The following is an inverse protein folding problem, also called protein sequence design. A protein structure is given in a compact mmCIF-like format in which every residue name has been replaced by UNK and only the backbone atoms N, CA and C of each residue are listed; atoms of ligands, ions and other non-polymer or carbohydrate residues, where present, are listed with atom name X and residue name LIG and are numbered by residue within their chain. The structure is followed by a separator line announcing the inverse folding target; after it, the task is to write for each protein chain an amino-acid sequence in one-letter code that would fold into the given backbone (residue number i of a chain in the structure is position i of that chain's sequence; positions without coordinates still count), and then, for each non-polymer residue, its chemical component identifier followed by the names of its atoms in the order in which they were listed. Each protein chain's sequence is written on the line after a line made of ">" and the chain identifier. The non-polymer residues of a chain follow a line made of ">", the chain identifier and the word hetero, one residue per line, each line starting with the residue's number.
data_IF_508782902268
#
_entry.id   IF_508782902268
#
_cell.length_a   1.000
_cell.length_b   1.000
_cell.length_c   1.000
_cell.angle_alpha   90.00
_cell.angle_beta   90.00
_cell.angle_gamma   90.00
#
_symmetry.space_group_name_H-M   'P 1'
#
loop_
_entity.id
_entity.type
_entity.pdbx_description
1 polymer ?
#
# COMPACT_ATOMS: atom_id res chain seq x y z
N UNK A 1 -32.45 29.46 -4.44
CA UNK A 1 -32.49 28.04 -4.82
C UNK A 1 -30.80 27.71 -4.84
N UNK A 2 -29.66 27.60 -4.66
CA UNK A 2 -28.77 27.84 -4.99
C UNK A 2 -28.50 25.79 -4.89
N UNK A 3 -27.88 25.71 -6.30
CA UNK A 3 -27.68 24.13 -6.59
C UNK A 3 -26.34 23.95 -5.79
N UNK A 4 -26.25 22.87 -4.88
CA UNK A 4 -25.20 22.21 -4.05
C UNK A 4 -24.14 21.12 -5.72
N UNK A 5 -23.34 22.17 -6.42
CA UNK A 5 -22.80 21.44 -7.30
C UNK A 5 -21.91 20.46 -6.63
N UNK A 6 -22.35 19.54 -6.49
CA UNK A 6 -21.63 18.13 -5.55
C UNK A 6 -20.37 18.20 -6.11
N UNK A 7 -19.15 18.76 -6.03
CA UNK A 7 -18.18 18.64 -6.29
C UNK A 7 -17.25 17.08 -5.99
N UNK A 8 -17.70 15.76 -6.87
CA UNK A 8 -16.86 14.78 -6.79
C UNK A 8 -15.73 14.90 -7.25
N UNK A 9 -14.77 15.93 -6.13
CA UNK A 9 -13.65 16.42 -6.71
C UNK A 9 -12.80 15.14 -6.33
N UNK A 10 -12.45 14.26 -6.88
CA UNK A 10 -11.74 12.70 -7.19
C UNK A 10 -10.31 13.28 -7.18
N UNK A 11 -9.90 13.79 -5.65
CA UNK A 11 -8.11 13.60 -5.59
C UNK A 11 -7.52 11.98 -5.78
N UNK A 12 -6.85 12.07 -6.39
CA UNK A 12 -5.90 10.79 -6.55
C UNK A 12 -4.41 11.00 -5.84
N UNK A 13 -4.66 11.04 -4.24
CA UNK A 13 -3.23 10.71 -3.59
C UNK A 13 -2.48 9.44 -4.24
N UNK A 14 -0.93 9.48 -4.51
CA UNK A 14 -0.15 8.22 -4.83
C UNK A 14 -0.12 7.61 -3.94
N UNK A 15 -0.56 6.24 -3.49
CA UNK A 15 -0.56 5.43 -1.79
C UNK A 15 0.50 3.82 -2.63
N UNK A 16 1.22 4.74 -3.71
CA UNK A 16 2.60 3.19 -3.84
C UNK A 16 3.39 3.08 -2.77
N UNK A 17 3.38 1.88 -2.14
CA UNK A 17 4.53 2.10 -1.49
C UNK A 17 5.12 0.68 -1.31
N UNK A 18 6.55 0.97 -1.30
CA UNK A 18 7.33 -0.66 -2.09
C UNK A 18 8.02 -0.81 -0.44
N UNK A 19 8.20 -2.34 -0.24
CA UNK A 19 8.74 -2.79 1.15
C UNK A 19 10.16 -4.13 0.58
N UNK A 20 11.01 -3.84 1.53
CA UNK A 20 12.48 -4.72 1.29
C UNK A 20 12.59 -5.38 2.52
N UNK A 21 12.95 -7.05 2.64
CA UNK A 21 12.33 -7.64 3.10
C UNK A 21 14.17 -8.56 2.90
N UNK A 22 14.49 -8.91 3.35
CA UNK A 22 15.86 -10.16 3.68
C UNK A 22 15.37 -11.48 3.87
N UNK A 23 14.00 -11.69 4.15
CA UNK A 23 13.67 -12.74 4.18
C UNK A 23 11.79 -13.08 3.83
N UNK A 24 11.51 -14.41 3.18
CA UNK A 24 9.84 -14.29 3.09
C UNK A 24 9.30 -13.98 5.01
N UNK A 25 9.66 -14.14 5.58
CA UNK A 25 8.89 -14.38 6.85
C UNK A 25 9.30 -12.82 7.39
N UNK A 26 10.23 -12.27 7.21
CA UNK A 26 10.30 -10.71 7.35
C UNK A 26 9.12 -9.57 6.40
N UNK A 27 8.96 -10.10 5.33
CA UNK A 27 8.18 -9.55 3.70
C UNK A 27 6.56 -9.58 4.52
N UNK A 28 6.08 -10.73 5.15
CA UNK A 28 4.84 -11.10 5.17
C UNK A 28 5.09 -10.33 6.94
N UNK A 29 6.08 -9.78 7.90
CA UNK A 29 5.61 -9.52 9.44
C UNK A 29 5.35 -7.99 8.61
N UNK A 30 6.12 -7.64 7.85
CA UNK A 30 5.79 -6.31 7.02
C UNK A 30 4.82 -5.81 6.65
N UNK A 31 3.81 -6.91 5.62
CA UNK A 31 2.67 -6.45 4.65
C UNK A 31 1.92 -6.63 6.39
N UNK A 32 1.66 -7.64 7.06
CA UNK A 32 0.54 -7.22 8.20
C UNK A 32 0.53 -6.24 8.57
N UNK A 33 2.10 -5.54 9.26
CA UNK A 33 2.17 -4.06 9.95
C UNK A 33 1.13 -3.21 8.88
N UNK A 34 2.01 -2.85 7.68
CA UNK A 34 1.33 -2.42 7.35
C UNK A 34 -0.49 -2.10 6.70
N UNK A 35 -0.82 -3.91 6.65
CA UNK A 35 -2.41 -3.91 6.69
C UNK A 35 -2.78 -3.23 8.38
N UNK A 36 -2.43 -3.11 9.26
CA UNK A 36 -2.94 -2.89 10.53
C UNK A 36 -2.47 -1.46 10.44
N UNK A 37 -1.60 -0.73 9.74
CA UNK A 37 -1.48 0.78 9.80
C UNK A 37 -2.93 1.28 8.79
N UNK A 38 -2.67 0.45 7.74
CA UNK A 38 -3.71 1.15 6.53
C UNK A 38 -5.03 0.69 7.42
N UNK A 39 -5.56 -0.17 7.86
CA UNK A 39 -6.56 -0.79 8.30
C UNK A 39 -7.12 0.71 9.75
N UNK A 40 -5.92 1.49 10.03
CA UNK A 40 -6.57 2.31 11.13
C UNK A 40 -6.83 3.51 10.38
N UNK A 41 -6.42 3.94 8.97
CA UNK A 41 -7.08 4.75 8.43
C UNK A 41 -8.64 4.72 7.17
N UNK A 42 -9.00 3.43 7.81
CA UNK A 42 -9.93 3.23 6.84
C UNK A 42 -9.78 2.19 5.46
N UNK A 43 -8.68 2.31 5.54
CA UNK A 43 -7.61 2.08 4.07
C UNK A 43 -6.97 0.86 3.62
N UNK A 44 -7.41 -0.11 2.51
CA UNK A 44 -7.33 -1.60 2.06
C UNK A 44 -5.98 -1.88 1.44
N UNK A 45 -5.02 -2.73 1.43
CA UNK A 45 -4.07 -2.82 0.64
C UNK A 45 -4.56 -3.45 -0.49
N UNK A 46 -4.53 -3.57 -1.78
CA UNK A 46 -4.89 -3.64 -3.36
C UNK A 46 -3.90 -4.85 -3.86
N UNK A 47 -4.04 -6.27 -3.38
CA UNK A 47 -3.28 -7.31 -3.70
C UNK A 47 -3.04 -7.53 -4.87
N UNK A 48 -4.28 -7.22 -5.65
CA UNK A 48 -4.34 -7.13 -7.20
C UNK A 48 -3.02 -6.77 -8.01
N UNK A 49 -2.83 -5.47 -7.40
CA UNK A 49 -2.05 -4.37 -8.03
C UNK A 49 -0.38 -4.25 -7.23
N UNK A 50 -0.50 -4.65 -6.17
CA UNK A 50 1.06 -5.36 -5.28
C UNK A 50 1.47 -6.34 -6.67
N UNK A 51 2.81 -6.48 -6.71
CA UNK A 51 3.85 -7.21 -7.30
C UNK A 51 4.94 -6.96 -6.14
N UNK A 52 5.46 -8.77 -6.25
CA UNK A 52 6.63 -8.77 -5.39
C UNK A 52 7.86 -9.75 -6.22
N UNK A 53 8.95 -8.69 -5.98
CA UNK A 53 9.83 -9.13 -6.69
C UNK A 53 10.65 -9.87 -5.66
N UNK A 54 11.04 -11.17 -5.69
CA UNK A 54 12.28 -11.06 -5.26
C UNK A 54 14.06 -10.98 -5.34
N UNK A 55 14.50 -9.98 -5.13
CA UNK A 55 15.92 -10.01 -5.39
C UNK A 55 17.06 -10.54 -4.14
N UNK A 56 17.81 -11.14 -4.89
CA UNK A 56 18.87 -12.11 -4.24
C UNK A 56 19.78 -10.97 -4.08
N UNK A 57 19.95 -10.47 -2.69
CA UNK A 57 21.10 -9.66 -2.29
C UNK A 57 22.14 -10.51 -2.12
N UNK A 58 23.27 -10.86 -3.49
CA UNK A 58 24.35 -11.55 -3.05
C UNK A 58 25.50 -10.35 -2.56
N UNK A 59 25.73 -10.47 -1.34
CA UNK A 59 26.84 -9.50 -0.48
C UNK A 59 28.22 -10.07 -1.07
N UNK A 60 28.90 -9.17 -2.00
CA UNK A 60 30.09 -9.62 -2.67
C UNK A 60 31.14 -9.34 -1.79
#
# INVERSE_FOLDING_TARGET
>A
LAREISVNKRVKFADDTTLIAASQEELVALLNILEQHRAAYGLGINYNKTKIESAIIIEK
#
